data_IF_017163164296
#
_entry.id   IF_017163164296
#
_cell.length_a   1.000
_cell.length_b   1.000
_cell.length_c   1.000
_cell.angle_alpha   90.00
_cell.angle_beta   90.00
_cell.angle_gamma   90.00
#
_symmetry.space_group_name_H-M   'P 1'
#
loop_
_entity.id
_entity.type
_entity.pdbx_description
1 polymer ?
#
# COMPACT_ATOMS: atom_id res chain seq x y z
N UNK A 1 -33.40 45.84 3.39
CA UNK A 1 -32.02 45.30 3.54
C UNK A 1 -30.92 44.49 3.82
N UNK A 2 -30.89 44.73 5.42
CA UNK A 2 -29.66 44.90 6.45
C UNK A 2 -29.47 43.90 6.93
N UNK A 3 -30.61 42.81 6.81
CA UNK A 3 -30.60 41.19 7.73
C UNK A 3 -30.40 40.22 6.82
N UNK A 4 -30.02 40.45 5.51
CA UNK A 4 -29.81 39.25 4.37
C UNK A 4 -28.38 39.38 4.53
N UNK A 5 -27.54 40.53 4.27
CA UNK A 5 -26.19 40.88 4.62
C UNK A 5 -25.46 39.87 5.69
N UNK A 6 -26.27 40.14 7.00
CA UNK A 6 -25.73 39.79 8.61
C UNK A 6 -25.46 38.42 8.36
N UNK A 7 -26.22 37.20 7.14
CA UNK A 7 -26.35 36.25 7.36
C UNK A 7 -25.69 36.02 6.67
N UNK A 8 -24.97 36.27 5.62
CA UNK A 8 -23.73 35.90 4.47
C UNK A 8 -22.83 36.08 5.34
N UNK A 9 -22.73 36.78 5.98
CA UNK A 9 -21.55 37.49 6.45
C UNK A 9 -21.26 36.40 7.62
N UNK A 10 -22.12 36.04 8.66
CA UNK A 10 -22.32 34.81 9.44
C UNK A 10 -21.85 33.45 8.74
N UNK A 11 -22.27 32.67 7.78
CA UNK A 11 -21.74 32.17 7.18
C UNK A 11 -20.82 31.99 6.76
N UNK A 12 -20.11 33.13 6.28
CA UNK A 12 -18.67 33.22 5.24
C UNK A 12 -17.69 32.63 6.43
N UNK A 13 -17.90 33.50 8.10
CA UNK A 13 -16.59 33.53 8.39
C UNK A 13 -16.86 32.21 9.19
N UNK A 14 -17.80 31.14 9.28
CA UNK A 14 -17.98 30.42 9.93
C UNK A 14 -17.39 29.41 9.27
N UNK A 15 -17.08 29.39 7.87
CA UNK A 15 -16.75 27.97 6.95
C UNK A 15 -15.15 28.16 6.74
N UNK A 16 -14.76 29.83 6.85
CA UNK A 16 -13.57 29.94 6.81
C UNK A 16 -12.61 29.31 7.91
N UNK A 17 -13.50 29.87 8.62
CA UNK A 17 -12.76 29.42 10.21
C UNK A 17 -13.09 27.43 10.81
N UNK A 18 -13.98 27.04 9.81
CA UNK A 18 -13.66 25.36 9.95
C UNK A 18 -12.84 25.13 9.11
N UNK A 19 -12.59 25.16 7.91
CA UNK A 19 -11.61 25.20 6.79
C UNK A 19 -10.19 25.24 7.29
N UNK A 20 -9.88 26.74 8.30
CA UNK A 20 -8.61 27.16 8.84
C UNK A 20 -8.23 25.91 10.20
N UNK A 21 -9.44 25.52 10.97
CA UNK A 21 -9.64 24.38 12.18
C UNK A 21 -8.84 23.15 11.49
N UNK A 22 -9.64 22.85 10.07
CA UNK A 22 -9.17 21.70 9.79
C UNK A 22 -7.54 21.25 9.25
N UNK A 23 -7.10 22.40 8.78
CA UNK A 23 -5.83 22.99 8.16
C UNK A 23 -5.00 23.18 9.34
N UNK A 24 -5.36 23.50 10.11
CA UNK A 24 -4.58 23.62 11.26
C UNK A 24 -4.35 22.58 12.24
N UNK A 25 -5.70 21.43 12.43
CA UNK A 25 -5.76 20.10 13.09
C UNK A 25 -5.12 19.04 11.95
N UNK A 26 -5.13 19.11 10.72
CA UNK A 26 -4.02 18.42 10.13
C UNK A 26 -2.56 18.74 10.29
N UNK A 27 -2.05 20.05 10.05
CA UNK A 27 -0.67 20.13 10.74
C UNK A 27 -0.30 19.79 12.23
N UNK A 28 -0.81 19.34 13.46
CA UNK A 28 -1.12 19.21 14.65
C UNK A 28 -0.88 17.68 14.50
N UNK A 29 -1.42 16.82 13.84
CA UNK A 29 -1.21 15.21 13.70
C UNK A 29 -0.17 14.69 13.23
N UNK A 30 0.65 15.74 12.49
CA UNK A 30 2.39 15.54 12.51
C UNK A 30 3.24 15.14 13.25
N UNK A 31 2.79 13.97 14.09
CA UNK A 31 3.47 13.10 14.79
C UNK A 31 3.66 11.86 14.05
N UNK A 32 4.16 11.49 13.30
CA UNK A 32 4.48 10.41 12.65
C UNK A 32 5.65 9.87 13.79
N UNK A 33 4.35 8.48 13.99
CA UNK A 33 5.35 7.53 14.93
C UNK A 33 6.97 6.92 14.09
N UNK A 34 7.71 7.95 13.85
CA UNK A 34 9.12 7.59 13.24
C UNK A 34 9.79 7.33 14.44
N UNK A 35 10.09 6.08 14.09
CA UNK A 35 10.90 5.75 14.81
C UNK A 35 12.23 6.45 14.20
N UNK A 36 12.80 7.38 14.84
CA UNK A 36 14.08 8.40 14.46
C UNK A 36 14.56 7.42 14.45
N UNK A 37 15.32 6.55 13.26
CA UNK A 37 17.27 5.64 13.21
C UNK A 37 18.20 7.12 13.76
N UNK A 38 18.38 7.23 14.60
CA UNK A 38 19.23 8.44 15.37
C UNK A 38 20.56 8.01 15.02
N UNK A 39 21.77 7.89 14.72
CA UNK A 39 22.84 7.62 14.22
C UNK A 39 23.51 6.60 13.43
N UNK A 40 24.42 6.71 12.96
CA UNK A 40 25.20 6.26 11.72
C UNK A 40 24.87 5.06 12.07
N UNK A 41 23.93 4.17 10.83
CA UNK A 41 23.78 2.55 11.27
C UNK A 41 25.25 2.17 11.07
N UNK A 42 26.31 1.91 11.59
CA UNK A 42 26.93 0.93 11.43
C UNK A 42 26.48 -0.38 11.22
N UNK A 43 26.50 -0.69 9.80
CA UNK A 43 26.28 -1.83 9.69
C UNK A 43 26.77 -3.29 11.11
N UNK A 44 25.72 -3.44 11.85
CA UNK A 44 26.26 -4.80 12.34
C UNK A 44 27.20 -5.61 11.86
N UNK A 45 28.48 -6.54 11.66
CA UNK A 45 28.47 -7.58 10.97
C UNK A 45 27.68 -8.77 11.49
N UNK A 46 26.46 -8.66 11.34
CA UNK A 46 25.65 -9.71 11.41
C UNK A 46 26.69 -10.98 11.43
N UNK A 47 27.04 -12.18 11.69
CA UNK A 47 27.19 -13.38 11.19
C UNK A 47 25.98 -13.99 11.12
N UNK A 48 25.34 -14.20 9.91
CA UNK A 48 24.39 -15.05 9.81
C UNK A 48 24.84 -16.34 10.77
N UNK A 49 23.89 -17.03 11.11
CA UNK A 49 24.21 -18.22 12.33
C UNK A 49 24.62 -19.59 10.46
N UNK A 50 25.48 -20.20 10.67
CA UNK A 50 25.30 -21.26 10.00
C UNK A 50 24.01 -22.78 10.35
N UNK A 51 24.18 -23.42 9.31
CA UNK A 51 23.27 -24.02 9.52
C UNK A 51 23.48 -25.46 10.28
N UNK A 52 23.82 -25.63 10.93
CA UNK A 52 24.55 -26.78 11.69
C UNK A 52 24.17 -26.30 13.90
N UNK A 53 24.27 -24.60 13.13
CA UNK A 53 24.31 -23.51 14.43
C UNK A 53 22.53 -23.05 14.70
N UNK A 54 21.87 -23.59 13.83
CA UNK A 54 20.66 -23.12 13.26
C UNK A 54 19.43 -24.60 14.00
N UNK A 55 20.69 -25.55 13.54
CA UNK A 55 19.70 -27.39 14.13
C UNK A 55 19.76 -27.06 15.41
N UNK A 56 21.08 -26.71 15.67
CA UNK A 56 21.57 -27.37 17.02
C UNK A 56 20.58 -26.17 18.43
N UNK A 57 20.48 -25.10 17.68
CA UNK A 57 19.38 -24.14 18.50
C UNK A 57 17.75 -24.64 18.48
N UNK A 58 17.41 -25.57 17.54
CA UNK A 58 16.45 -25.78 17.13
C UNK A 58 15.88 -27.16 18.16
N UNK A 59 17.15 -27.73 18.14
CA UNK A 59 16.88 -29.12 19.29
C UNK A 59 17.29 -28.57 20.73
N UNK A 60 18.00 -27.65 20.67
CA UNK A 60 18.42 -27.32 22.36
C UNK A 60 17.62 -26.11 22.78
N UNK A 61 16.57 -26.11 22.17
CA UNK A 61 15.53 -25.45 22.93
C UNK A 61 13.93 -26.38 22.99
N UNK A 62 13.55 -25.71 24.38
CA UNK A 62 12.76 -27.44 24.76
C UNK A 62 11.06 -27.36 24.26
N UNK A 63 10.88 -25.42 24.28
CA UNK A 63 9.38 -25.48 23.79
C UNK A 63 9.58 -23.90 23.22
N UNK A 64 8.77 -24.13 21.82
CA UNK A 64 8.83 -22.87 21.13
C UNK A 64 6.95 -22.58 21.23
N UNK A 65 6.36 -21.89 21.24
CA UNK A 65 5.68 -20.51 21.36
C UNK A 65 4.45 -20.58 20.00
N UNK A 66 4.98 -20.23 19.23
CA UNK A 66 4.71 -20.44 17.54
C UNK A 66 6.00 -21.57 17.02
N UNK A 67 5.41 -22.51 15.86
CA UNK A 67 5.81 -22.87 15.22
C UNK A 67 5.29 -22.64 13.38
N UNK A 68 5.87 -22.09 12.90
CA UNK A 68 5.73 -21.37 11.49
C UNK A 68 6.35 -22.27 10.25
N UNK A 69 5.76 -22.69 9.89
CA UNK A 69 5.72 -24.03 8.78
C UNK A 69 5.91 -23.03 7.31
N UNK A 70 6.75 -23.35 6.53
CA UNK A 70 6.75 -22.72 5.48
C UNK A 70 7.63 -21.06 5.28
N UNK A 71 9.17 -20.59 4.98
CA UNK A 71 9.52 -19.42 4.92
C UNK A 71 9.19 -18.74 3.59
N UNK A 72 7.94 -18.52 3.02
CA UNK A 72 7.72 -17.94 2.37
C UNK A 72 7.07 -16.07 2.96
N UNK A 73 6.66 -15.27 1.82
CA UNK A 73 6.40 -13.83 1.99
C UNK A 73 5.90 -13.81 3.61
N UNK A 74 4.63 -14.81 3.45
CA UNK A 74 3.48 -14.79 4.87
C UNK A 74 4.15 -15.36 5.90
N UNK A 75 5.15 -16.71 5.66
CA UNK A 75 5.42 -16.92 6.82
C UNK A 75 6.70 -16.05 7.49
N UNK A 76 7.56 -15.87 6.68
CA UNK A 76 8.42 -14.37 7.17
C UNK A 76 7.76 -13.52 7.85
N UNK A 77 6.42 -13.02 7.29
CA UNK A 77 5.81 -11.95 8.01
C UNK A 77 5.68 -12.13 9.19
N UNK A 78 4.79 -13.57 9.37
CA UNK A 78 4.24 -13.99 10.55
C UNK A 78 4.78 -14.42 11.70
N UNK A 79 6.64 -14.75 11.35
CA UNK A 79 7.72 -15.08 12.23
C UNK A 79 8.56 -13.54 12.55
N UNK A 80 8.35 -12.33 11.85
CA UNK A 80 9.17 -10.87 12.04
C UNK A 80 8.03 -10.62 13.27
N UNK A 81 6.27 -10.67 13.21
CA UNK A 81 5.24 -10.23 14.22
C UNK A 81 5.87 -10.89 14.88
N UNK A 82 5.91 -12.48 15.37
CA UNK A 82 6.04 -13.10 16.58
C UNK A 82 7.67 -12.95 17.50
N UNK A 83 8.48 -12.51 16.39
CA UNK A 83 9.54 -12.33 17.27
C UNK A 83 9.22 -10.70 17.63
N UNK A 84 8.52 -10.04 16.94
CA UNK A 84 9.01 -8.57 17.64
C UNK A 84 7.96 -8.22 18.97
N UNK A 85 7.06 -9.32 19.01
CA UNK A 85 6.43 -9.43 20.01
C UNK A 85 6.83 -10.35 21.43
N UNK A 86 7.65 -10.51 21.08
CA UNK A 86 8.91 -11.48 22.38
C UNK A 86 8.58 -13.02 22.00
N UNK A 87 7.87 -13.44 21.39
CA UNK A 87 7.92 -14.97 21.29
C UNK A 87 8.59 -15.65 20.60
N UNK A 88 8.56 -16.65 21.21
CA UNK A 88 9.79 -18.04 20.94
C UNK A 88 9.42 -18.47 19.67
N UNK A 89 9.87 -17.87 18.53
CA UNK A 89 9.45 -18.53 17.46
C UNK A 89 10.15 -19.40 16.66
N UNK A 90 9.87 -20.90 16.01
CA UNK A 90 10.84 -21.61 15.33
C UNK A 90 10.34 -21.26 13.53
N UNK A 91 10.83 -21.43 12.73
CA UNK A 91 10.65 -21.53 11.50
C UNK A 91 11.17 -22.85 10.26
N UNK A 92 10.31 -23.39 10.13
CA UNK A 92 10.77 -24.52 9.26
C UNK A 92 10.70 -24.15 7.39
N UNK A 93 11.64 -24.03 6.94
CA UNK A 93 11.39 -24.09 5.35
C UNK A 93 11.81 -25.60 5.06
N UNK A 94 11.03 -26.27 3.78
CA UNK A 94 12.07 -27.43 3.29
C UNK A 94 13.07 -26.91 1.87
N UNK A 95 12.88 -26.14 1.07
CA UNK A 95 13.65 -25.39 0.43
C UNK A 95 14.35 -24.27 0.77
N UNK A 96 14.64 -23.61 -0.03
CA UNK A 96 15.10 -21.95 0.28
C UNK A 96 14.00 -21.12 0.20
N UNK A 97 14.84 -19.99 1.28
CA UNK A 97 13.54 -19.00 1.72
C UNK A 97 13.06 -18.17 0.49
N UNK A 98 11.45 -18.14 0.37
CA UNK A 98 10.94 -17.69 -0.76
C UNK A 98 10.97 -18.62 -2.08
N UNK A 99 11.37 -19.98 -1.98
CA UNK A 99 11.56 -20.66 -3.30
C UNK A 99 10.31 -20.96 -4.04
N UNK A 100 8.85 -20.94 -3.07
CA UNK A 100 7.62 -20.95 -3.74
C UNK A 100 6.91 -20.10 -4.66
N UNK A 101 5.93 -19.76 -4.25
CA UNK A 101 5.42 -18.86 -5.26
C UNK A 101 5.59 -17.41 -4.89
N UNK A 102 6.50 -16.70 -3.93
CA UNK A 102 7.13 -15.50 -3.36
C UNK A 102 7.82 -15.04 -4.18
N UNK A 103 8.99 -15.99 -4.76
CA UNK A 103 9.65 -15.53 -6.06
C UNK A 103 9.33 -15.52 -7.50
N UNK A 104 7.94 -16.10 -7.97
CA UNK A 104 7.44 -16.19 -8.97
C UNK A 104 6.00 -15.23 -9.16
N UNK A 105 6.31 -14.11 -8.55
CA UNK A 105 5.50 -12.71 -8.48
C UNK A 105 5.98 -12.24 -9.88
N UNK A 106 5.02 -11.42 -10.35
CA UNK A 106 5.53 -9.68 -11.12
C UNK A 106 6.29 -9.02 -10.52
N UNK A 107 6.81 -9.11 -9.46
CA UNK A 107 7.54 -8.32 -8.60
C UNK A 107 6.67 -7.10 -8.85
N UNK A 108 5.38 -7.00 -8.53
CA UNK A 108 4.90 -5.41 -8.45
C UNK A 108 3.51 -5.69 -6.89
N UNK A 109 3.84 -4.11 -6.85
CA UNK A 109 3.35 -4.31 -5.23
C UNK A 109 1.96 -3.36 -6.12
N UNK A 110 0.54 -3.74 -6.57
CA UNK A 110 -0.63 -2.95 -7.35
C UNK A 110 -1.92 -3.53 -5.97
N UNK A 111 -2.44 -1.94 -6.19
CA UNK A 111 -3.68 -2.10 -5.15
C UNK A 111 -4.62 -2.72 -5.94
N UNK A 112 -4.43 -3.35 -7.03
CA UNK A 112 -5.92 -3.89 -7.93
C UNK A 112 -6.46 -3.26 -8.75
N UNK A 113 -6.25 -2.11 -9.13
CA UNK A 113 -6.80 -1.25 -10.00
C UNK A 113 -8.45 -1.84 -10.88
N UNK A 114 -8.23 -2.88 -11.17
CA UNK A 114 -9.02 -4.08 -11.58
C UNK A 114 -9.93 -4.57 -10.58
N UNK A 115 -9.51 -4.81 -9.63
CA UNK A 115 -11.12 -4.82 -8.29
C UNK A 115 -11.50 -3.94 -8.18
N UNK A 116 -11.11 -2.48 -8.25
CA UNK A 116 -11.85 -1.19 -7.97
C UNK A 116 -13.15 -1.09 -8.72
N UNK A 117 -12.64 -1.40 -10.13
CA UNK A 117 -13.87 -1.27 -10.83
C UNK A 117 -15.14 -1.59 -11.17
N UNK A 118 -14.84 -2.84 -10.36
CA UNK A 118 -15.42 -4.59 -10.03
C UNK A 118 -16.32 -3.73 -8.86
N UNK A 119 -16.09 -3.38 -8.07
CA UNK A 119 -16.51 -2.72 -6.82
C UNK A 119 -17.27 -1.68 -6.98
N UNK A 120 -16.88 -0.60 -8.14
CA UNK A 120 -17.26 0.70 -8.04
C UNK A 120 -18.81 0.02 -9.38
N UNK A 121 -18.57 -0.23 -10.10
CA UNK A 121 -19.29 -0.95 -10.84
C UNK A 121 -20.73 -2.08 -10.01
N UNK A 122 -20.38 -2.91 -9.20
CA UNK A 122 -21.48 -3.95 -8.53
C UNK A 122 -21.47 -3.63 -7.10
N UNK A 123 -20.99 -2.25 -6.80
CA UNK A 123 -21.22 -1.68 -5.53
C UNK A 123 -20.69 -2.99 -4.33
N UNK A 124 -19.87 -3.64 -4.21
CA UNK A 124 -18.81 -5.00 -4.06
C UNK A 124 -18.35 -3.93 -2.48
N UNK A 125 -18.77 -3.92 -1.42
CA UNK A 125 -18.13 -3.43 -0.25
C UNK A 125 -16.75 -3.91 -0.13
N UNK A 126 -16.48 -5.42 -0.39
CA UNK A 126 -15.29 -6.85 0.47
C UNK A 126 -14.41 -6.23 -0.84
N UNK A 127 -14.53 -6.19 -2.50
CA UNK A 127 -13.40 -5.62 -3.30
C UNK A 127 -13.20 -3.84 -3.02
N UNK A 128 -14.16 -3.36 -2.44
CA UNK A 128 -13.43 -1.88 -1.70
C UNK A 128 -12.83 -1.94 -1.18
N UNK A 129 -12.85 -2.73 0.18
CA UNK A 129 -12.10 -2.88 1.14
C UNK A 129 -10.82 -3.64 1.04
N UNK A 130 -10.66 -4.67 0.38
CA UNK A 130 -8.91 -5.03 -0.09
C UNK A 130 -8.58 -4.40 -1.23
N UNK A 131 -8.99 -3.43 -2.13
CA UNK A 131 -8.07 -2.23 -2.16
C UNK A 131 -8.25 -0.85 -1.69
N UNK A 132 -8.26 -0.87 -0.78
CA UNK A 132 -7.97 -0.04 0.23
C UNK A 132 -6.36 -0.51 1.11
N UNK A 133 -6.99 -1.57 0.99
CA UNK A 133 -5.71 -2.37 2.41
C UNK A 133 -4.74 -2.49 1.75
N UNK A 134 -4.71 -2.80 0.70
CA UNK A 134 -3.36 -3.26 -0.67
C UNK A 134 -2.98 -1.75 -0.77
N UNK A 135 -3.71 -0.70 -0.53
CA UNK A 135 -2.70 0.82 -1.38
C UNK A 135 -2.32 1.10 0.26
N UNK A 136 -3.24 0.56 1.18
CA UNK A 136 -2.64 1.58 2.84
C UNK A 136 -1.12 0.46 3.03
N UNK A 137 -1.28 -0.58 2.42
CA UNK A 137 0.08 -1.62 2.62
C UNK A 137 1.51 -1.18 2.16
N UNK A 138 1.02 -0.69 0.73
CA UNK A 138 2.05 -0.42 -0.33
C UNK A 138 2.87 0.77 -0.09
N UNK A 139 1.63 1.84 0.66
CA UNK A 139 2.52 3.13 1.35
C UNK A 139 3.33 2.30 2.53
N UNK A 140 2.83 1.48 3.17
CA UNK A 140 3.89 1.03 4.37
C UNK A 140 4.76 0.80 3.88
N UNK A 141 4.81 -0.22 2.83
CA UNK A 141 5.80 -0.91 2.50
C UNK A 141 6.90 0.45 1.95
N UNK A 142 6.70 0.92 1.07
CA UNK A 142 7.41 2.21 0.55
C UNK A 142 8.23 2.95 1.56
N UNK A 143 7.67 3.07 2.72
CA UNK A 143 8.45 3.47 4.31
C UNK A 143 8.95 2.73 4.82
N UNK A 144 9.17 1.26 5.32
CA UNK A 144 9.56 0.68 5.46
C UNK A 144 10.59 -0.46 4.98
N UNK A 145 10.51 -0.40 3.39
CA UNK A 145 11.55 -0.94 3.13
C UNK A 145 11.92 -0.06 1.86
N UNK A 146 12.65 0.75 1.63
CA UNK A 146 13.01 2.61 0.91
C UNK A 146 14.09 1.64 0.12
N UNK A 147 14.99 0.88 0.16
CA UNK A 147 15.84 0.09 -0.50
C UNK A 147 15.53 -0.60 -1.38
N UNK A 148 14.40 -2.02 -1.19
CA UNK A 148 13.71 -2.82 -1.87
C UNK A 148 12.29 -2.28 -2.80
N UNK A 149 11.68 -1.72 -2.38
CA UNK A 149 10.69 -1.57 -3.24
C UNK A 149 10.81 0.52 -3.53
N UNK A 150 9.98 0.82 -4.69
CA UNK A 150 10.30 2.30 -5.43
C UNK A 150 8.76 2.81 -5.86
N UNK A 151 8.89 3.81 -6.12
CA UNK A 151 7.48 4.78 -7.03
C UNK A 151 7.66 3.81 -8.98
N UNK A 152 6.51 3.00 -9.32
CA UNK A 152 6.69 2.52 -10.58
C UNK A 152 5.12 2.81 -11.04
N UNK A 153 5.59 4.06 -12.38
CA UNK A 153 4.52 4.30 -13.40
C UNK A 153 4.16 3.32 -14.02
N UNK A 154 2.54 3.12 -14.56
CA UNK A 154 2.32 1.50 -15.01
C UNK A 154 1.81 2.86 -16.51
N UNK A 155 1.77 2.35 -17.58
CA UNK A 155 0.91 3.09 -18.41
C UNK A 155 0.06 2.04 -19.01
N UNK A 156 -1.63 2.49 -19.06
CA UNK A 156 -2.53 1.39 -19.99
C UNK A 156 -2.44 2.13 -21.19
N UNK A 157 -2.65 1.39 -22.25
CA UNK A 157 -3.07 1.56 -23.18
C UNK A 157 -4.08 1.55 -23.61
N UNK A 158 -4.94 2.82 -24.31
CA UNK A 158 -6.67 2.48 -24.49
C UNK A 158 -6.75 2.84 -26.00
N UNK A 159 -7.35 1.88 -26.87
CA UNK A 159 -7.37 0.94 -27.78
C UNK A 159 -9.23 1.77 -28.44
N UNK A 160 -9.48 1.47 -28.22
CA UNK A 160 -11.12 2.60 -28.53
C UNK A 160 -11.95 3.66 -28.03
N UNK A 161 -12.27 4.28 -28.26
CA UNK A 161 -12.97 5.41 -27.99
C UNK A 161 -13.97 5.65 -27.25
N UNK A 162 -15.16 4.28 -27.26
CA UNK A 162 -15.95 4.10 -26.45
C UNK A 162 -15.32 2.86 -24.85
N UNK A 163 -14.24 2.10 -24.83
CA UNK A 163 -13.62 1.64 -23.50
C UNK A 163 -12.87 3.19 -23.15
N UNK A 164 -12.93 4.24 -23.64
CA UNK A 164 -12.69 5.19 -23.18
C UNK A 164 -13.57 6.22 -22.26
N UNK A 165 -14.94 5.95 -22.29
CA UNK A 165 -15.57 6.48 -21.17
C UNK A 165 -15.82 5.93 -20.20
N UNK A 166 -15.76 4.40 -20.20
CA UNK A 166 -15.94 3.41 -18.90
C UNK A 166 -14.33 3.52 -18.22
N UNK A 167 -13.48 3.45 -19.19
CA UNK A 167 -12.35 3.25 -18.23
C UNK A 167 -11.60 4.74 -17.74
N UNK A 168 -12.00 5.55 -18.58
CA UNK A 168 -11.60 7.14 -17.88
C UNK A 168 -12.51 7.74 -16.90
N UNK A 169 -13.98 7.45 -16.77
CA UNK A 169 -14.42 7.64 -15.40
C UNK A 169 -14.28 6.62 -14.75
N UNK A 170 -13.92 5.84 -14.47
CA UNK A 170 -13.35 4.62 -13.55
C UNK A 170 -12.02 5.37 -12.86
N UNK A 171 -10.94 5.75 -13.54
CA UNK A 171 -9.30 6.41 -13.32
C UNK A 171 -9.75 7.75 -12.89
N UNK A 172 -10.63 8.49 -13.19
CA UNK A 172 -11.14 9.71 -12.61
C UNK A 172 -11.94 9.31 -11.34
N UNK A 173 -12.90 8.56 -11.29
CA UNK A 173 -13.32 7.95 -9.65
C UNK A 173 -12.54 7.17 -8.85
N UNK A 174 -11.55 6.74 -9.42
CA UNK A 174 -10.49 5.93 -8.50
C UNK A 174 -9.53 7.44 -8.08
N UNK A 175 -9.46 8.27 -9.05
CA UNK A 175 -8.56 9.38 -8.57
C UNK A 175 -8.61 10.06 -7.59
N UNK A 176 -10.53 9.95 -7.81
CA UNK A 176 -11.30 11.60 -7.01
C UNK A 176 -11.61 10.19 -5.53
N UNK A 177 -12.34 8.70 -5.52
CA UNK A 177 -12.01 7.89 -4.81
C UNK A 177 -10.88 7.68 -3.75
N UNK A 178 -9.72 7.36 -4.34
CA UNK A 178 -8.57 7.31 -3.58
C UNK A 178 -8.13 8.88 -2.87
N UNK A 179 -8.51 9.92 -3.52
CA UNK A 179 -8.25 11.04 -2.95
C UNK A 179 -8.89 11.65 -1.45
N UNK A 180 -10.02 10.96 -1.97
CA UNK A 180 -11.40 10.86 -0.54
C UNK A 180 -10.72 10.25 0.31
N UNK A 181 -10.52 8.86 -0.19
CA UNK A 181 -10.27 8.20 1.33
C UNK A 181 -8.87 8.55 2.12
N UNK A 182 -7.76 9.25 1.04
CA UNK A 182 -6.97 9.79 1.48
C UNK A 182 -6.49 10.38 2.34
N UNK A 183 -7.59 11.71 1.79
CA UNK A 183 -8.59 12.48 3.02
C UNK A 183 -8.97 12.40 4.48
N UNK A 184 -9.54 10.76 4.29
CA UNK A 184 -10.07 9.86 5.43
C UNK A 184 -9.23 9.55 6.66
N UNK A 185 -8.39 8.98 5.70
CA UNK A 185 -6.97 8.43 6.42
C UNK A 185 -5.57 8.90 6.94
N UNK A 186 -5.93 10.26 6.90
CA UNK A 186 -4.79 11.04 7.05
C UNK A 186 -3.16 10.80 6.11
N UNK A 187 -3.35 9.97 5.33
CA UNK A 187 -1.97 9.15 4.87
C UNK A 187 -1.42 9.71 3.44
N UNK A 188 -1.02 11.43 4.13
CA UNK A 188 -0.72 12.19 3.23
C UNK A 188 -0.05 12.11 2.00
N UNK A 189 0.83 10.85 1.85
CA UNK A 189 2.18 10.30 1.17
C UNK A 189 1.60 9.80 0.04
N UNK A 190 -0.13 9.23 -0.05
CA UNK A 190 -0.17 8.72 -1.34
C UNK A 190 -0.77 9.63 -2.62
N UNK A 191 -0.78 11.02 -2.03
CA UNK A 191 -0.79 12.25 -2.98
C UNK A 191 -0.22 12.19 -4.27
N UNK A 192 1.11 11.71 -4.16
CA UNK A 192 2.04 12.04 -5.27
C UNK A 192 1.76 11.37 -6.62
N UNK A 193 1.15 10.13 -6.05
CA UNK A 193 0.90 8.89 -7.57
C UNK A 193 -0.53 8.68 -8.01
N UNK A 194 -0.96 9.91 -7.83
CA UNK A 194 -2.09 9.88 -8.59
C UNK A 194 -2.61 10.43 -9.91
N UNK A 195 -0.80 11.00 -10.11
CA UNK A 195 -0.34 11.69 -11.40
C UNK A 195 0.05 10.90 -12.03
N UNK A 196 0.39 9.25 -11.92
CA UNK A 196 1.69 8.83 -13.37
C UNK A 196 1.13 7.33 -13.74
N UNK A 197 -0.61 7.60 -14.39
CA UNK A 197 -0.87 6.47 -15.16
C UNK A 197 -0.98 7.90 -16.63
N UNK A 198 -0.08 7.63 -17.25
CA UNK A 198 0.38 8.44 -18.68
C UNK A 198 -0.49 7.19 -19.42
N UNK A 199 -1.65 8.16 -19.42
CA UNK A 199 -2.52 7.56 -20.97
C UNK A 199 -2.28 8.21 -22.02
N UNK A 200 -1.63 6.78 -23.21
CA UNK A 200 -0.98 6.81 -24.43
C UNK A 200 -2.21 5.82 -25.29
N UNK A 201 -2.65 6.43 -26.26
CA UNK A 201 -3.44 6.04 -27.34
C UNK A 201 -2.56 5.20 -27.90
N UNK A 202 -2.87 3.87 -27.84
CA UNK A 202 -2.02 3.16 -28.80
C UNK A 202 -2.66 2.61 -29.95
N UNK A 203 -2.11 2.36 -31.63
CA UNK A 203 -2.71 1.80 -32.22
C UNK A 203 -2.51 0.23 -32.20
N UNK A 204 -3.67 -0.37 -31.35
CA UNK A 204 -3.82 -1.53 -32.21
C UNK A 204 -3.66 -2.04 -33.38
N UNK A 205 -3.21 -2.99 -33.58
CA UNK A 205 -3.28 -3.93 -34.98
C UNK A 205 -4.27 -4.96 -34.83
N UNK A 206 -5.50 -5.31 -35.14
CA UNK A 206 -6.89 -5.82 -34.94
C UNK A 206 -6.43 -7.41 -34.50
N UNK A 207 -4.98 -7.94 -35.23
CA UNK A 207 -4.75 -9.23 -35.69
C UNK A 207 -3.98 -10.04 -34.76
N UNK A 208 -3.50 -9.47 -33.61
CA UNK A 208 -2.98 -9.78 -32.52
C UNK A 208 -3.57 -10.20 -31.24
N UNK A 209 -2.86 -11.26 -30.63
CA UNK A 209 -3.61 -11.70 -29.31
C UNK A 209 -3.21 -10.24 -28.21
N UNK A 210 -4.32 -10.13 -27.41
CA UNK A 210 -4.23 -9.37 -26.14
C UNK A 210 -3.20 -9.94 -25.26
N UNK A 211 -2.01 -9.19 -24.88
CA UNK A 211 -1.03 -9.22 -24.12
C UNK A 211 -2.32 -9.03 -23.10
N UNK A 212 -2.90 -9.94 -21.87
CA UNK A 212 -2.70 -10.10 -20.94
C UNK A 212 -1.65 -9.83 -19.67
N UNK A 213 -1.35 -8.90 -19.24
CA UNK A 213 -0.86 -8.45 -17.89
C UNK A 213 -0.96 -9.35 -16.62
#
# INVERSE_FOLDING_TARGET
MSSRFYKIVLGGCGSVLAVYGLYKSDNLTHHPHIVMADGSISKPKLRLPSRDEQLNALKNTPEYDILVIGGGATGAGVTLDSISRGLKTALVELDDFSSGTSSRSTKLIHGGVRYLQKAILQLDLEQYRMVKEALHERANLLAIAPHLSYPLPIMLPIYRLCDRVEEYVEMERIRLGTSYYTSLNGSLKMREFSSLVLCVCARQDINKPKFLC
#
